data_IF_947255580143
#
_entry.id   IF_947255580143
#
_cell.length_a   1.000
_cell.length_b   1.000
_cell.length_c   1.000
_cell.angle_alpha   90.00
_cell.angle_beta   90.00
_cell.angle_gamma   90.00
#
_symmetry.space_group_name_H-M   'P 1'
#
loop_
_entity.id
_entity.type
_entity.pdbx_description
1 polymer ?
#
# COMPACT_ATOMS: atom_id res chain seq x y z
N UNK A 1 -66.97 35.95 0.90
CA UNK A 1 -67.65 35.39 1.54
C UNK A 1 -67.42 34.44 2.28
N UNK A 2 -67.26 34.72 3.80
CA UNK A 2 -66.42 33.97 5.12
C UNK A 2 -66.95 32.30 4.98
N UNK A 3 -66.12 31.94 5.98
CA UNK A 3 -66.27 30.78 6.94
C UNK A 3 -64.75 30.13 7.27
N UNK A 4 -64.41 30.77 8.65
CA UNK A 4 -64.09 30.09 9.93
C UNK A 4 -63.40 29.15 10.20
N UNK A 5 -62.34 28.61 10.78
CA UNK A 5 -62.58 28.72 11.99
C UNK A 5 -62.94 27.38 12.55
N UNK A 6 -61.68 25.82 13.17
CA UNK A 6 -61.79 25.84 14.17
C UNK A 6 -61.14 24.83 14.74
N UNK A 7 -60.08 25.02 15.38
CA UNK A 7 -59.39 24.13 16.65
C UNK A 7 -59.84 22.92 17.00
N UNK A 8 -59.28 21.77 17.48
CA UNK A 8 -59.02 21.33 18.70
C UNK A 8 -58.48 19.56 18.62
N UNK A 9 -57.73 19.19 19.17
CA UNK A 9 -56.76 18.20 20.27
C UNK A 9 -57.00 16.63 19.35
N UNK A 10 -56.64 16.08 19.54
CA UNK A 10 -55.15 15.98 20.73
C UNK A 10 -54.51 14.50 20.34
N UNK A 11 -53.22 14.14 21.30
CA UNK A 11 -52.93 13.15 21.74
C UNK A 11 -52.67 11.82 20.97
N UNK A 12 -51.01 11.54 21.17
CA UNK A 12 -50.39 10.29 21.30
C UNK A 12 -50.44 9.11 20.90
N UNK A 13 -49.79 7.62 20.69
CA UNK A 13 -49.42 6.56 20.35
C UNK A 13 -48.63 6.92 19.08
N UNK A 14 -47.47 6.68 19.28
CA UNK A 14 -46.43 5.11 19.61
C UNK A 14 -46.16 4.52 18.43
N UNK A 15 -45.03 3.61 18.74
CA UNK A 15 -43.98 2.88 17.73
C UNK A 15 -43.90 3.21 16.63
N UNK A 16 -42.44 2.44 16.92
CA UNK A 16 -42.29 1.69 15.45
C UNK A 16 -41.73 2.90 14.30
N UNK A 17 -40.19 2.74 14.09
CA UNK A 17 -39.18 3.28 13.17
C UNK A 17 -37.69 2.75 12.96
N UNK A 18 -37.08 1.52 12.87
CA UNK A 18 -36.60 1.13 11.98
C UNK A 18 -34.64 1.67 11.86
N UNK A 19 -34.12 1.21 13.07
CA UNK A 19 -32.51 1.48 12.54
C UNK A 19 -32.06 0.44 11.37
N UNK A 20 -32.09 1.36 10.57
CA UNK A 20 -31.38 0.58 9.49
C UNK A 20 -29.93 0.29 9.97
N UNK A 21 -29.34 -0.30 10.20
CA UNK A 21 -28.18 -0.89 10.12
C UNK A 21 -27.97 -1.45 8.51
N UNK A 22 -27.23 -0.55 7.85
CA UNK A 22 -26.60 -1.27 7.08
C UNK A 22 -25.23 -2.55 7.22
N UNK A 23 -25.81 -3.38 7.45
CA UNK A 23 -25.29 -4.51 7.07
C UNK A 23 -24.37 -4.71 5.90
N UNK A 24 -22.78 -3.80 5.81
CA UNK A 24 -22.48 -4.81 4.77
C UNK A 24 -21.98 -6.09 5.12
N UNK A 25 -22.55 -6.55 4.29
CA UNK A 25 -21.90 -8.38 3.74
C UNK A 25 -20.37 -7.84 3.50
N UNK A 26 -19.40 -8.36 4.63
CA UNK A 26 -18.36 -8.55 4.05
C UNK A 26 -18.11 -10.28 3.56
N UNK A 27 -18.72 -9.73 2.13
CA UNK A 27 -18.62 -10.86 1.45
C UNK A 27 -16.89 -11.60 2.00
N UNK A 28 -17.19 -12.97 2.18
CA UNK A 28 -15.64 -13.37 2.38
C UNK A 28 -15.32 -13.79 1.09
N UNK A 29 -15.22 -12.99 0.50
CA UNK A 29 -14.16 -13.12 -1.12
C UNK A 29 -13.36 -14.49 -1.02
N UNK A 30 -13.49 -15.51 -1.80
CA UNK A 30 -12.61 -16.47 -1.69
C UNK A 30 -11.06 -16.13 -1.95
N UNK A 31 -10.42 -15.61 -1.17
CA UNK A 31 -9.23 -14.97 -1.76
C UNK A 31 -8.16 -15.54 -1.10
N UNK A 32 -6.88 -15.34 -2.03
CA UNK A 32 -5.45 -16.13 -1.63
C UNK A 32 -4.74 -15.50 -0.34
N UNK A 33 -4.67 -15.39 0.90
CA UNK A 33 -4.24 -14.76 1.58
C UNK A 33 -2.54 -15.13 1.73
N UNK A 34 -1.54 -14.11 1.74
CA UNK A 34 0.17 -14.38 2.18
C UNK A 34 0.21 -13.65 3.18
N UNK A 35 0.54 -14.34 4.22
CA UNK A 35 1.18 -14.10 5.59
C UNK A 35 1.82 -13.12 5.51
N UNK A 36 2.15 -12.35 6.85
CA UNK A 36 3.22 -11.48 6.86
C UNK A 36 4.53 -12.12 6.91
N UNK A 37 4.66 -13.10 7.60
CA UNK A 37 5.86 -13.79 7.88
C UNK A 37 6.38 -13.73 5.96
N UNK A 38 5.57 -14.49 5.27
CA UNK A 38 5.63 -15.11 3.89
C UNK A 38 6.02 -13.87 2.96
N UNK A 39 5.42 -12.58 3.05
CA UNK A 39 6.06 -11.67 2.70
C UNK A 39 7.23 -10.93 2.99
N UNK A 40 7.70 -10.74 4.42
CA UNK A 40 9.01 -10.60 5.05
C UNK A 40 10.21 -11.70 4.03
N UNK A 41 9.59 -13.00 4.29
CA UNK A 41 10.49 -14.42 3.80
C UNK A 41 10.96 -13.73 2.19
N UNK A 42 9.39 -13.31 1.59
CA UNK A 42 10.04 -13.13 -0.07
C UNK A 42 10.79 -11.78 -0.09
N UNK A 43 10.47 -10.94 0.45
CA UNK A 43 10.89 -9.41 0.35
C UNK A 43 12.63 -9.99 0.98
N UNK A 44 13.08 -10.85 1.91
CA UNK A 44 14.63 -11.02 2.06
C UNK A 44 14.94 -11.74 1.29
N UNK A 45 14.62 -12.52 0.35
CA UNK A 45 15.29 -13.11 -1.00
C UNK A 45 15.96 -12.49 -1.90
N UNK A 46 15.33 -11.30 -2.03
CA UNK A 46 15.51 -9.95 -2.73
C UNK A 46 16.53 -9.11 -2.64
N UNK A 47 17.18 -9.21 -1.54
CA UNK A 47 17.83 -8.48 -0.78
C UNK A 47 19.16 -9.02 -0.27
N UNK A 48 20.08 -8.33 -0.05
CA UNK A 48 20.30 -6.95 -0.42
C UNK A 48 20.58 -6.53 -1.67
N UNK A 49 20.23 -5.21 -1.74
CA UNK A 49 19.99 -4.36 -3.58
C UNK A 49 20.43 -3.28 -3.47
N UNK A 50 21.54 -3.04 -4.72
CA UNK A 50 22.47 -1.71 -5.57
C UNK A 50 21.24 -0.73 -6.20
N UNK A 51 21.26 0.06 -6.17
CA UNK A 51 20.54 1.13 -7.36
C UNK A 51 21.45 2.41 -7.28
N UNK A 52 21.85 1.91 -8.33
CA UNK A 52 23.02 2.86 -9.07
C UNK A 52 22.10 4.40 -9.17
N UNK A 53 22.54 5.37 -9.23
CA UNK A 53 21.68 6.87 -9.12
C UNK A 53 23.27 7.70 -10.15
N UNK A 54 22.44 7.48 -11.39
CA UNK A 54 23.27 8.01 -12.52
C UNK A 54 24.75 7.95 -12.63
N UNK A 55 25.40 7.16 -12.18
CA UNK A 55 26.84 6.64 -11.76
C UNK A 55 27.33 7.43 -10.92
N UNK A 56 27.36 8.37 -10.56
CA UNK A 56 27.56 9.23 -9.21
C UNK A 56 27.62 8.77 -7.91
N UNK A 57 26.75 7.77 -7.50
CA UNK A 57 25.80 7.46 -6.18
C UNK A 57 25.32 6.37 -6.43
N UNK A 58 25.41 5.62 -5.61
CA UNK A 58 24.79 4.07 -5.24
C UNK A 58 24.26 3.89 -4.46
N UNK A 59 22.82 3.37 -3.75
CA UNK A 59 22.36 3.24 -2.83
C UNK A 59 22.26 1.96 -2.52
N UNK A 60 22.99 1.41 -1.29
CA UNK A 60 22.77 -0.40 -1.32
C UNK A 60 21.23 -0.17 0.00
N UNK A 61 20.81 -0.77 -0.33
CA UNK A 61 19.81 -1.29 0.54
C UNK A 61 19.91 -2.36 1.23
N UNK A 62 19.07 -2.57 2.45
CA UNK A 62 18.98 -3.99 3.15
C UNK A 62 17.87 -4.57 2.90
N UNK A 63 17.42 -5.67 3.28
CA UNK A 63 16.11 -6.11 3.74
C UNK A 63 15.13 -5.07 4.19
N UNK A 64 14.16 -4.45 3.71
CA UNK A 64 13.23 -4.09 4.58
C UNK A 64 12.47 -4.70 5.84
N UNK A 65 11.88 -3.62 6.90
CA UNK A 65 11.31 -4.94 7.80
C UNK A 65 9.55 -4.21 7.01
N UNK A 66 8.90 -5.35 6.87
CA UNK A 66 7.38 -4.98 6.55
C UNK A 66 6.89 -5.21 7.89
N UNK A 67 5.78 -3.81 7.61
CA UNK A 67 4.53 -4.33 8.67
C UNK A 67 3.16 -3.95 8.09
N UNK A 68 1.82 -4.58 8.27
CA UNK A 68 0.66 -4.53 7.74
C UNK A 68 0.10 -3.11 8.51
N UNK A 69 -0.41 -2.06 7.89
CA UNK A 69 -1.16 -1.34 8.48
C UNK A 69 -2.88 -1.81 7.71
N UNK A 70 -3.06 -2.36 8.29
CA UNK A 70 -5.01 -2.58 7.91
C UNK A 70 -5.89 -1.58 8.18
N UNK A 71 -5.76 -0.70 9.27
CA UNK A 71 -6.46 0.58 9.04
C UNK A 71 -6.65 1.39 8.02
N UNK A 72 -5.67 1.36 6.92
CA UNK A 72 -5.51 2.41 6.12
C UNK A 72 -5.10 1.91 4.65
N UNK A 73 -5.18 0.43 4.81
CA UNK A 73 -4.90 -0.60 3.37
C UNK A 73 -3.60 -0.44 3.21
N UNK A 74 -2.93 -0.50 3.91
CA UNK A 74 -0.93 -0.11 3.04
C UNK A 74 -0.34 -1.41 4.13
N UNK A 75 0.85 -1.62 3.76
CA UNK A 75 2.15 -1.80 3.99
C UNK A 75 3.23 -0.88 4.18
N UNK A 76 3.95 -0.66 5.37
CA UNK A 76 4.54 -0.03 5.92
C UNK A 76 6.44 -0.84 5.55
N UNK A 77 6.88 0.38 5.08
CA UNK A 77 8.21 -0.77 4.79
C UNK A 77 9.41 0.04 5.67
N UNK A 78 10.45 -0.49 6.60
CA UNK A 78 11.22 0.43 7.42
C UNK A 78 12.85 -0.84 6.87
N UNK A 79 13.53 0.43 6.25
CA UNK A 79 14.95 0.15 5.86
C UNK A 79 16.32 0.87 5.93
N UNK A 80 16.96 0.13 6.14
CA UNK A 80 18.49 0.41 6.43
C UNK A 80 18.99 0.75 4.97
N UNK A 81 19.69 1.91 4.91
CA UNK A 81 21.26 1.81 3.36
C UNK A 81 22.11 2.63 3.60
N UNK A 82 22.70 2.67 2.82
CA UNK A 82 24.02 3.16 2.64
C UNK A 82 24.32 3.79 1.30
N UNK A 83 24.73 4.83 1.27
CA UNK A 83 24.92 5.69 -0.31
C UNK A 83 26.38 5.70 -0.49
N UNK A 84 26.62 5.21 -1.15
CA UNK A 84 28.29 5.12 -1.45
C UNK A 84 28.64 5.90 -3.00
N UNK A 85 29.70 6.44 -3.22
CA UNK A 85 29.93 6.84 -4.64
C UNK A 85 30.86 7.97 -5.16
N UNK A 86 31.12 8.10 -6.17
CA UNK A 86 32.78 9.17 -6.45
C UNK A 86 32.17 11.17 -5.77
N UNK A 87 30.90 11.21 -5.84
CA UNK A 87 30.68 12.12 -5.56
C UNK A 87 30.25 12.08 -4.09
N UNK A 88 30.43 11.56 -3.52
CA UNK A 88 31.16 11.41 -1.75
C UNK A 88 32.28 11.23 -0.84
N UNK A 89 32.60 11.95 -0.27
CA UNK A 89 33.43 12.04 0.46
C UNK A 89 33.81 10.34 1.13
N UNK A 90 32.89 9.83 1.52
CA UNK A 90 32.55 8.57 2.09
C UNK A 90 31.49 8.00 2.29
N UNK A 91 31.23 6.86 2.52
CA UNK A 91 29.72 5.95 2.73
C UNK A 91 29.28 6.77 3.71
N UNK A 92 27.44 6.95 3.58
CA UNK A 92 26.97 7.80 4.29
C UNK A 92 25.85 6.22 4.81
N UNK A 93 25.66 6.23 6.09
CA UNK A 93 24.51 5.12 6.31
C UNK A 93 22.86 5.87 6.40
N UNK A 94 21.81 5.58 6.49
CA UNK A 94 20.47 6.06 6.28
C UNK A 94 19.74 5.07 6.60
N UNK A 95 18.57 5.93 6.93
CA UNK A 95 16.96 4.84 6.88
C UNK A 95 16.00 5.36 5.86
N UNK A 96 14.91 4.51 5.42
CA UNK A 96 14.10 5.04 4.47
C UNK A 96 12.77 4.43 5.52
N UNK A 97 11.86 5.19 5.72
CA UNK A 97 10.73 4.78 5.72
C UNK A 97 9.49 5.40 5.09
N UNK A 98 8.53 4.48 4.36
CA UNK A 98 7.33 4.49 3.18
C UNK A 98 6.97 4.05 3.95
N UNK A 99 5.44 4.09 3.57
CA UNK A 99 4.31 3.03 3.66
C UNK A 99 3.30 3.19 1.81
N UNK A 100 3.00 1.97 1.56
CA UNK A 100 2.25 2.24 -0.01
C UNK A 100 0.61 1.37 0.31
N UNK A 101 0.11 1.74 -0.57
CA UNK A 101 -1.12 0.74 -0.95
C UNK A 101 -0.38 -0.26 -2.25
N UNK A 102 -0.86 -1.46 -1.98
CA UNK A 102 -1.11 -2.71 -3.42
C UNK A 102 -2.28 -2.28 -4.56
N UNK A 103 -1.53 -2.64 -5.53
CA UNK A 103 -2.24 -2.64 -6.88
C UNK A 103 -1.94 -3.52 -7.56
N UNK A 104 -3.45 -4.55 -8.34
CA UNK A 104 -2.92 -5.46 -9.14
C UNK A 104 -3.01 -4.60 -10.20
N UNK A 105 -2.08 -5.22 -11.98
CA UNK A 105 -2.04 -4.83 -12.69
C UNK A 105 -2.03 -5.58 -13.65
N UNK A 106 -3.69 -5.92 -14.22
CA UNK A 106 -3.93 -7.27 -15.17
C UNK A 106 -3.22 -7.14 -16.62
N UNK A 107 -3.21 -5.98 -17.20
CA UNK A 107 -2.02 -5.95 -18.27
C UNK A 107 -0.85 -7.10 -18.21
N UNK A 108 -0.27 -6.77 -17.15
CA UNK A 108 1.13 -7.50 -17.24
C UNK A 108 1.37 -8.52 -16.28
N UNK A 109 0.35 -8.52 -15.09
CA UNK A 109 0.38 -9.83 -14.56
C UNK A 109 1.15 -8.93 -13.45
N UNK A 110 1.27 -7.89 -12.89
CA UNK A 110 2.07 -7.34 -11.82
C UNK A 110 1.64 -6.83 -10.61
N UNK A 111 1.85 -7.31 -9.23
CA UNK A 111 1.90 -6.11 -8.00
C UNK A 111 2.62 -5.54 -8.13
N UNK A 112 2.10 -3.90 -7.98
CA UNK A 112 2.55 -2.40 -7.93
C UNK A 112 2.43 -1.72 -6.77
N UNK A 113 3.90 -0.83 -6.76
CA UNK A 113 3.33 0.20 -5.40
C UNK A 113 2.35 0.95 -5.89
N UNK A 114 1.43 1.05 -4.96
CA UNK A 114 0.25 2.61 -5.29
C UNK A 114 0.52 3.21 -3.90
N UNK A 115 -0.01 4.60 -4.70
CA UNK A 115 -0.11 5.87 -3.20
C UNK A 115 1.03 5.36 -2.47
N UNK A 116 2.16 5.62 -3.01
CA UNK A 116 3.63 5.38 -2.08
C UNK A 116 3.38 7.00 -1.06
N UNK A 117 3.82 6.75 0.09
CA UNK A 117 4.06 8.26 0.77
C UNK A 117 5.55 7.71 1.58
N UNK A 118 6.48 8.64 1.30
CA UNK A 118 7.66 8.36 2.37
C UNK A 118 7.13 9.19 3.55
N UNK A 119 7.55 8.44 5.24
CA UNK A 119 7.55 8.90 6.19
C UNK A 119 8.77 9.42 6.49
N UNK A 120 10.07 9.11 6.28
CA UNK A 120 11.23 9.68 6.54
C UNK A 120 12.09 9.07 5.39
N UNK A 121 13.28 10.21 5.25
CA UNK A 121 14.67 9.53 4.22
C UNK A 121 15.32 10.81 4.77
N UNK A 122 16.59 10.04 5.79
CA UNK A 122 17.73 10.06 6.59
C UNK A 122 18.56 9.97 6.58
N UNK A 123 19.88 10.42 6.12
CA UNK A 123 21.22 9.92 6.34
C UNK A 123 21.98 10.71 6.91
N UNK A 124 22.48 9.49 8.01
CA UNK A 124 23.54 9.98 9.54
C UNK A 124 24.66 11.05 8.72
N UNK A 125 25.42 11.65 9.85
CA UNK A 125 26.89 12.69 9.30
C UNK A 125 26.18 12.85 8.46
N UNK A 126 25.63 13.49 7.08
CA UNK A 126 25.37 14.45 6.26
C UNK A 126 25.48 16.06 6.62
N UNK A 127 26.19 16.90 5.83
CA UNK A 127 26.31 18.33 6.03
C UNK A 127 24.72 18.56 6.47
N UNK A 128 24.52 20.00 7.34
CA UNK A 128 23.53 20.21 8.11
C UNK A 128 22.85 21.19 6.89
N UNK A 129 23.11 21.60 5.61
CA UNK A 129 22.70 22.14 4.58
C UNK A 129 21.95 21.03 3.56
N UNK A 130 23.15 19.73 3.67
CA UNK A 130 22.14 19.07 2.31
C UNK A 130 21.60 17.94 3.16
N UNK A 131 21.23 17.70 4.76
CA UNK A 131 19.91 17.41 4.83
C UNK A 131 18.59 17.75 5.22
N UNK A 132 19.05 19.51 5.34
CA UNK A 132 17.40 19.97 4.91
C UNK A 132 17.11 20.20 3.71
N UNK A 133 17.93 20.36 2.27
CA UNK A 133 17.28 19.52 1.39
C UNK A 133 16.87 18.28 0.98
N UNK A 134 17.86 17.34 1.32
CA UNK A 134 16.97 16.20 1.45
C UNK A 134 15.62 15.73 2.06
N UNK A 135 15.27 16.64 3.35
CA UNK A 135 14.19 16.50 4.04
C UNK A 135 13.35 16.94 3.69
N UNK A 136 13.39 17.84 2.48
CA UNK A 136 12.69 19.00 1.76
C UNK A 136 12.23 18.04 0.54
N UNK A 137 13.33 17.81 -0.34
CA UNK A 137 13.11 17.34 -1.80
C UNK A 137 13.23 15.43 -1.72
N UNK A 138 13.82 15.16 -1.18
CA UNK A 138 13.90 13.77 -1.17
C UNK A 138 12.66 12.76 -1.16
N UNK A 139 11.47 13.29 -0.32
CA UNK A 139 10.42 12.63 0.01
C UNK A 139 9.44 12.38 -1.77
N UNK A 140 9.16 13.49 -2.41
CA UNK A 140 8.72 13.89 -3.48
C UNK A 140 9.49 13.41 -4.63
N UNK A 141 10.82 13.19 -4.55
CA UNK A 141 11.55 12.25 -5.49
C UNK A 141 11.57 11.06 -5.50
N UNK A 142 11.83 10.26 -4.29
CA UNK A 142 11.71 9.13 -4.19
C UNK A 142 9.89 8.68 -4.16
N UNK A 143 9.17 9.35 -4.19
CA UNK A 143 7.93 8.96 -4.49
C UNK A 143 7.57 8.99 -5.96
N UNK A 144 7.72 10.05 -6.70
CA UNK A 144 7.97 9.99 -8.03
C UNK A 144 8.46 8.85 -8.49
N UNK A 145 9.81 8.31 -8.12
CA UNK A 145 10.49 7.64 -8.66
C UNK A 145 9.97 5.92 -8.54
N UNK A 146 9.53 5.64 -7.10
CA UNK A 146 8.88 4.33 -7.02
C UNK A 146 7.44 4.23 -6.86
N UNK A 147 6.58 5.23 -7.71
CA UNK A 147 5.41 5.06 -7.59
C UNK A 147 5.24 4.05 -8.59
N UNK A 148 4.37 3.17 -8.29
CA UNK A 148 4.39 1.93 -9.75
C UNK A 148 4.92 0.98 -9.76
N UNK A 149 6.15 1.10 -9.20
CA UNK A 149 7.54 0.24 -9.17
C UNK A 149 6.47 -1.29 -8.90
N UNK A 150 7.21 -2.44 -10.14
CA UNK A 150 7.01 -3.89 -9.91
C UNK A 150 7.41 -4.80 -8.62
N UNK A 151 6.46 -5.04 -8.13
CA UNK A 151 7.10 -5.52 -6.62
C UNK A 151 7.13 -7.30 -6.62
N UNK A 152 6.08 -7.59 -7.83
CA UNK A 152 5.87 -8.88 -8.16
C UNK A 152 5.22 -9.18 -9.21
N UNK A 153 6.16 -9.98 -9.89
CA UNK A 153 5.22 -10.45 -10.91
C UNK A 153 4.75 -11.82 -10.83
N UNK A 154 3.34 -12.45 -10.91
CA UNK A 154 2.33 -13.35 -11.05
C UNK A 154 2.79 -14.10 -12.14
N UNK A 155 3.56 -15.51 -11.64
CA UNK A 155 3.70 -16.50 -12.98
C UNK A 155 2.21 -16.76 -13.30
N UNK A 156 2.58 -17.46 -14.60
CA UNK A 156 1.02 -18.31 -14.92
C UNK A 156 0.98 -19.45 -14.12
N UNK A 157 1.84 -20.40 -13.86
CA UNK A 157 1.40 -21.17 -12.83
C UNK A 157 0.81 -20.85 -11.55
N UNK A 158 0.82 -19.83 -11.13
CA UNK A 158 0.33 -19.05 -10.03
C UNK A 158 -1.10 -18.65 -10.41
N UNK A 159 -1.43 -18.18 -11.80
CA UNK A 159 -2.76 -17.86 -11.69
C UNK A 159 -3.65 -18.67 -12.49
N UNK A 160 -3.14 -20.59 -12.60
CA UNK A 160 -3.30 -21.16 -13.92
C UNK A 160 -4.78 -21.83 -13.38
N UNK A 161 -5.17 -21.79 -12.09
CA UNK A 161 -6.62 -22.21 -11.35
C UNK A 161 -7.55 -21.17 -11.28
N UNK A 162 -7.07 -20.10 -10.64
CA UNK A 162 -7.91 -19.03 -11.27
C UNK A 162 -8.29 -18.55 -12.81
N UNK A 163 -7.54 -18.61 -13.47
CA UNK A 163 -7.81 -18.60 -14.94
C UNK A 163 -8.65 -19.86 -15.65
N UNK A 164 -8.31 -20.83 -15.64
CA UNK A 164 -9.32 -22.03 -16.08
C UNK A 164 -10.65 -21.83 -15.38
N UNK A 165 -10.71 -20.81 -14.26
CA UNK A 165 -11.88 -20.38 -14.21
C UNK A 165 -12.80 -19.27 -14.54
N UNK A 166 -12.50 -18.51 -15.66
CA UNK A 166 -12.40 -17.58 -15.33
C UNK A 166 -12.25 -16.14 -14.98
N UNK A 167 -11.47 -16.59 -13.67
CA UNK A 167 -11.44 -15.55 -12.59
C UNK A 167 -9.83 -14.62 -12.91
N UNK A 168 -9.63 -13.22 -12.38
CA UNK A 168 -8.14 -12.97 -12.85
C UNK A 168 -8.48 -12.39 -11.14
N UNK A 169 -6.87 -11.75 -10.49
CA UNK A 169 -6.99 -10.89 -9.01
C UNK A 169 -7.26 -9.76 -9.56
N UNK A 170 -7.52 -9.38 -8.68
CA UNK A 170 -8.49 -7.65 -8.16
C UNK A 170 -8.10 -6.90 -7.10
N UNK A 171 -8.70 -6.76 -6.40
CA UNK A 171 -8.76 -5.80 -5.36
C UNK A 171 -7.33 -6.87 -4.53
N UNK A 172 -6.37 -6.23 -3.90
CA UNK A 172 -5.26 -6.30 -2.76
C UNK A 172 -5.84 -6.04 -1.71
N UNK A 173 -6.27 -6.20 -0.47
CA UNK A 173 -6.63 -5.80 0.76
C UNK A 173 -5.49 -6.29 2.04
N UNK A 174 -4.98 -5.18 2.56
CA UNK A 174 -3.93 -5.36 3.76
C UNK A 174 -4.91 -5.95 5.18
N UNK A 175 -4.52 -6.87 5.68
CA UNK A 175 -5.58 -7.55 6.73
C UNK A 175 -4.24 -7.89 7.79
N UNK A 176 -5.04 -7.54 8.94
CA UNK A 176 -3.97 -8.23 10.66
C UNK A 176 -3.93 -9.94 10.11
N UNK A 177 -3.89 -10.51 9.38
CA UNK A 177 -3.33 -11.72 8.92
C UNK A 177 -2.57 -11.52 7.65
N UNK A 178 -2.70 -10.95 7.08
CA UNK A 178 -1.80 -10.72 5.55
C UNK A 178 -2.30 -10.46 4.51
N UNK A 179 -1.88 -10.56 3.49
CA UNK A 179 -2.66 -9.64 2.14
C UNK A 179 -3.54 -10.83 1.49
N UNK A 180 -4.35 -9.95 1.76
CA UNK A 180 -5.81 -11.05 0.93
C UNK A 180 -6.26 -10.88 -0.80
N UNK A 181 -5.60 -11.39 -1.79
CA UNK A 181 -5.81 -10.68 -3.25
C UNK A 181 -7.65 -11.69 -3.16
N UNK A 182 -8.45 -10.54 -3.61
CA UNK A 182 -9.60 -10.96 -4.22
C UNK A 182 -9.85 -11.49 -5.69
N UNK A 183 -10.37 -12.48 -5.90
CA UNK A 183 -10.86 -12.71 -7.69
C UNK A 183 -12.49 -12.45 -8.09
N UNK A 184 -12.17 -11.77 -9.45
CA UNK A 184 -13.13 -11.09 -10.11
C UNK A 184 -13.32 -12.33 -11.11
N UNK A 185 -14.44 -12.17 -12.12
CA UNK A 185 -14.85 -12.55 -13.42
C UNK A 185 -14.07 -11.81 -14.40
N UNK A 186 -13.16 -12.38 -15.54
CA UNK A 186 -12.54 -11.54 -16.26
C UNK A 186 -13.88 -10.96 -17.08
N UNK A 187 -13.45 -9.61 -17.34
CA UNK A 187 -14.30 -9.06 -18.18
C UNK A 187 -14.31 -9.82 -19.63
N UNK A 188 -15.95 -9.86 -20.27
CA UNK A 188 -15.43 -10.62 -21.80
C UNK A 188 -14.83 -9.82 -23.03
#
# INVERSE_FOLDING_TARGET
MNRRLLLARASQWALGGSLMGVMHVAQAASGYTVSEAQLQQAVAKRFPRRYPLGGFLDIDATAPRLSLLPAKNRLAAFLQMSATGPALPRAYQGIFDLDFALRYQASDRTVRVDQLRVNALQFENIPAQTSALLSMYGPQLAEQSLQGAVLHQLKPEDLALPDGMGLQPDTITVTAQGLVIAFVAKPL
#
